data_IF_412573405598
#
_entry.id   IF_412573405598
#
_cell.length_a   1.000
_cell.length_b   1.000
_cell.length_c   1.000
_cell.angle_alpha   90.00
_cell.angle_beta   90.00
_cell.angle_gamma   90.00
#
_symmetry.space_group_name_H-M   'P 1'
#
loop_
_entity.id
_entity.type
_entity.pdbx_description
1 polymer ?
#
# COMPACT_ATOMS: atom_id res chain seq x y z
N UNK A 1 14.80 -0.09 9.23
CA UNK A 1 15.11 -0.50 7.96
C UNK A 1 14.64 -1.64 7.30
N UNK A 2 14.70 -1.71 5.80
CA UNK A 2 13.39 -2.16 4.50
C UNK A 2 14.48 -3.56 5.45
N UNK A 3 13.09 -4.41 4.89
CA UNK A 3 13.73 -6.29 4.78
C UNK A 3 14.58 -6.33 3.98
N UNK A 4 15.91 -6.58 4.02
CA UNK A 4 16.64 -7.02 2.98
C UNK A 4 16.25 -8.13 2.53
N UNK A 5 15.52 -9.16 2.31
CA UNK A 5 14.99 -10.28 1.62
C UNK A 5 14.18 -9.61 0.48
N UNK A 6 13.47 -8.18 0.53
CA UNK A 6 12.92 -8.01 -0.35
C UNK A 6 13.62 -6.97 -1.07
N UNK A 7 13.72 -7.17 -2.97
CA UNK A 7 13.96 -6.44 -3.09
C UNK A 7 13.66 -6.46 -4.48
N UNK A 8 14.24 -5.13 -5.70
CA UNK A 8 13.34 -6.21 -7.03
C UNK A 8 13.84 -6.83 -7.74
N UNK A 9 13.00 -7.77 -8.38
CA UNK A 9 13.22 -8.99 -9.17
C UNK A 9 13.19 -10.69 -8.16
N UNK A 10 12.87 -9.83 -6.83
CA UNK A 10 12.07 -11.17 -5.64
C UNK A 10 11.03 -11.57 -5.69
N UNK A 11 10.33 -12.49 -5.47
CA UNK A 11 8.73 -12.82 -5.16
C UNK A 11 8.48 -11.53 -4.13
N UNK A 12 7.59 -11.01 -4.15
CA UNK A 12 6.32 -10.50 -3.18
C UNK A 12 6.15 -11.45 -2.20
N UNK A 13 5.97 -11.10 -0.72
CA UNK A 13 5.54 -11.99 -0.08
C UNK A 13 3.77 -12.03 -0.03
N UNK A 14 3.85 -13.37 -0.14
CA UNK A 14 2.21 -13.37 -0.22
C UNK A 14 1.61 -12.77 1.36
N UNK A 15 -0.01 -12.93 1.12
CA UNK A 15 -1.05 -12.49 2.14
C UNK A 15 -2.25 -13.10 1.72
N UNK A 16 -3.10 -13.17 2.73
CA UNK A 16 -4.20 -13.41 3.09
C UNK A 16 -4.80 -12.46 3.77
N UNK A 17 -5.69 -11.50 3.57
CA UNK A 17 -5.92 -10.56 4.57
C UNK A 17 -7.65 -10.36 4.38
N UNK A 18 -8.17 -9.81 5.68
CA UNK A 18 -9.26 -8.94 5.31
C UNK A 18 -9.55 -7.72 4.42
N UNK A 19 -10.30 -7.34 3.97
CA UNK A 19 -10.84 -5.95 3.16
C UNK A 19 -11.92 -5.09 4.10
N UNK A 20 -11.94 -4.09 3.59
CA UNK A 20 -12.66 -2.78 4.17
C UNK A 20 -14.50 -3.57 3.75
N UNK A 21 -14.03 -4.37 3.27
CA UNK A 21 -16.08 -5.01 2.97
C UNK A 21 -16.11 -6.46 3.70
N UNK A 22 -14.82 -6.49 4.41
CA UNK A 22 -14.57 -8.04 5.17
C UNK A 22 -14.75 -9.24 4.65
N UNK A 23 -14.18 -8.50 3.01
CA UNK A 23 -13.87 -10.03 2.22
C UNK A 23 -12.74 -10.34 2.49
N UNK A 24 -12.37 -11.64 1.97
CA UNK A 24 -10.87 -11.97 2.31
C UNK A 24 -10.18 -12.38 1.14
N UNK A 25 -9.15 -11.72 0.61
CA UNK A 25 -8.31 -10.77 -0.54
C UNK A 25 -7.02 -11.29 -0.44
N UNK A 26 -6.19 -11.96 -1.32
CA UNK A 26 -4.73 -12.81 -1.23
C UNK A 26 -4.25 -12.48 -2.66
N UNK A 27 -3.05 -11.96 -2.34
CA UNK A 27 -2.07 -11.66 -3.21
C UNK A 27 -2.12 -12.59 -4.09
N UNK A 28 -1.90 -13.76 -3.93
CA UNK A 28 -2.07 -14.88 -5.12
C UNK A 28 -2.84 -15.06 -5.71
N UNK A 29 -4.57 -14.34 -5.89
CA UNK A 29 -5.83 -14.99 -6.31
C UNK A 29 -5.79 -13.53 -7.56
N UNK A 30 -4.55 -12.47 -7.46
CA UNK A 30 -3.98 -11.49 -8.07
C UNK A 30 -3.43 -11.65 -9.35
N UNK A 31 -3.32 -12.92 -9.53
CA UNK A 31 -2.10 -13.25 -11.00
C UNK A 31 -2.67 -13.23 -11.80
N UNK A 32 -1.96 -12.49 -13.02
CA UNK A 32 -2.12 -11.94 -13.97
C UNK A 32 -2.43 -10.59 -13.85
N UNK A 33 -1.99 -9.56 -12.75
CA UNK A 33 -2.50 -8.73 -12.74
C UNK A 33 -1.79 -7.85 -11.95
N UNK A 34 -1.30 -6.30 -12.52
CA UNK A 34 0.07 -6.06 -12.10
C UNK A 34 -0.88 -5.48 -10.40
N UNK A 35 0.07 -5.22 -9.38
CA UNK A 35 -0.96 -4.72 -7.77
C UNK A 35 -0.11 -3.51 -7.86
N UNK A 36 -0.30 -2.44 -7.59
CA UNK A 36 0.33 -1.83 -6.17
C UNK A 36 -0.06 -1.65 -4.98
N UNK A 37 1.04 -2.08 -3.83
CA UNK A 37 0.68 -2.15 -2.84
C UNK A 37 1.02 -0.94 -1.89
N UNK A 38 0.14 -0.22 -1.11
CA UNK A 38 1.10 1.32 -0.42
C UNK A 38 1.02 0.45 0.72
N UNK A 39 1.71 1.35 1.80
CA UNK A 39 0.99 1.25 3.40
C UNK A 39 1.19 2.44 3.53
N UNK A 40 0.72 3.05 4.92
CA UNK A 40 0.02 3.89 5.57
C UNK A 40 -0.21 3.67 6.96
N UNK A 41 -0.10 4.94 8.19
CA UNK A 41 0.04 4.92 8.76
C UNK A 41 -1.40 4.60 9.85
N UNK A 42 -2.46 4.99 8.81
CA UNK A 42 -3.60 5.34 9.53
C UNK A 42 -4.51 6.28 8.81
N UNK A 43 -5.56 5.49 8.65
CA UNK A 43 -6.88 6.06 8.07
C UNK A 43 -7.01 7.91 8.59
N UNK A 44 -7.37 8.31 7.74
CA UNK A 44 -8.30 9.87 7.49
C UNK A 44 -7.54 10.49 8.30
N UNK A 45 -5.89 10.78 8.45
CA UNK A 45 -5.04 11.72 8.50
C UNK A 45 -5.00 12.82 7.33
N UNK A 46 -4.05 13.82 7.65
CA UNK A 46 -4.38 14.47 6.54
C UNK A 46 -3.05 13.93 5.25
N UNK A 47 -2.09 13.43 5.70
CA UNK A 47 -1.27 12.96 4.44
C UNK A 47 -1.51 11.38 4.05
N UNK A 48 -2.01 10.68 4.55
CA UNK A 48 -2.57 9.90 4.37
C UNK A 48 -3.88 9.94 3.33
N UNK A 49 -5.01 10.60 3.80
CA UNK A 49 -5.88 11.36 3.09
C UNK A 49 -5.47 11.64 1.54
N UNK A 50 -4.46 12.52 1.45
CA UNK A 50 -4.05 13.11 0.69
C UNK A 50 -3.10 12.48 -0.11
N UNK A 51 -2.61 10.98 0.04
CA UNK A 51 -2.42 9.97 -1.02
C UNK A 51 -3.12 8.97 -1.00
N UNK A 52 -4.39 8.82 -0.73
CA UNK A 52 -5.26 7.81 -1.34
C UNK A 52 -6.17 8.79 -2.25
N UNK A 53 -6.60 9.88 -2.12
CA UNK A 53 -6.78 10.87 -3.08
C UNK A 53 -6.55 11.25 -4.59
N UNK A 54 -4.99 10.75 -4.30
CA UNK A 54 -4.06 11.09 -5.35
C UNK A 54 -4.27 9.41 -6.24
N UNK A 55 -3.94 8.67 -5.32
CA UNK A 55 -4.30 7.02 -6.30
C UNK A 55 -5.36 7.08 -6.71
N UNK A 56 -6.81 7.78 -6.43
CA UNK A 56 -8.38 7.20 -6.84
C UNK A 56 -7.92 8.45 -7.94
N UNK A 57 -7.66 9.73 -7.87
CA UNK A 57 -7.34 10.55 -9.21
C UNK A 57 -6.82 10.02 -10.58
N UNK A 58 -5.69 9.49 -9.94
CA UNK A 58 -4.98 8.46 -10.96
C UNK A 58 -5.18 7.41 -11.18
N UNK A 59 -6.23 6.99 -11.13
CA UNK A 59 -7.05 5.93 -11.38
C UNK A 59 -7.41 5.07 -12.60
N UNK A 60 -7.20 5.81 -14.19
CA UNK A 60 -6.95 5.94 -15.43
C UNK A 60 -5.64 5.68 -15.83
N UNK A 61 -4.54 6.67 -15.27
CA UNK A 61 -2.82 6.28 -15.25
C UNK A 61 -2.62 4.75 -15.11
N UNK A 62 -3.26 4.64 -13.95
CA UNK A 62 -2.59 3.32 -13.22
C UNK A 62 -3.42 2.16 -14.62
N UNK A 63 -3.78 2.41 -15.37
CA UNK A 63 -4.30 1.36 -16.73
C UNK A 63 -4.59 0.16 -16.54
N UNK A 64 -5.51 -0.09 -14.69
CA UNK A 64 -6.14 -1.17 -14.63
C UNK A 64 -5.40 -2.20 -13.36
N UNK A 65 -3.93 -1.62 -12.95
CA UNK A 65 -3.39 -2.09 -12.05
C UNK A 65 -4.34 -2.21 -10.98
N UNK A 66 -4.35 -3.23 -10.07
CA UNK A 66 -4.87 -3.25 -8.88
C UNK A 66 -3.98 -2.38 -7.45
N UNK A 67 -4.81 -1.39 -7.25
CA UNK A 67 -4.30 -0.49 -6.21
C UNK A 67 -4.62 -1.74 -4.47
N UNK A 68 -4.09 -1.32 -3.88
CA UNK A 68 -4.58 -1.90 -2.54
C UNK A 68 -3.57 -0.84 -1.64
N UNK A 69 -4.51 -0.54 -0.64
CA UNK A 69 -4.00 0.51 0.40
C UNK A 69 -4.06 -0.47 1.52
N UNK A 70 -2.88 -0.41 2.39
CA UNK A 70 -2.84 -1.38 3.64
C UNK A 70 -2.49 -0.46 5.12
N UNK A 71 -3.01 -0.41 6.33
CA UNK A 71 -2.81 0.00 7.85
C UNK A 71 -3.45 -1.16 8.18
N UNK A 72 -3.14 -0.72 9.84
CA UNK A 72 -3.51 -1.78 10.96
C UNK A 72 -5.06 -1.21 11.61
N UNK A 73 -5.78 -0.55 10.69
CA UNK A 73 -6.98 0.04 11.25
C UNK A 73 -8.41 -1.24 10.83
N UNK A 74 -9.62 -1.11 11.36
CA UNK A 74 -10.26 -2.04 11.56
C UNK A 74 -11.07 -1.52 10.19
N UNK A 75 -11.80 -3.07 9.42
CA UNK A 75 -12.71 -2.68 8.39
C UNK A 75 -13.90 -1.50 8.37
N UNK A 76 -14.33 -1.58 9.72
CA UNK A 76 -15.15 -0.55 10.10
C UNK A 76 -14.88 1.00 9.42
N UNK A 77 -13.71 1.39 10.19
CA UNK A 77 -12.70 2.68 9.84
C UNK A 77 -12.27 2.51 8.28
N UNK A 78 -11.54 1.51 7.36
CA UNK A 78 -11.06 1.37 6.26
C UNK A 78 -12.89 2.03 5.81
N UNK A 79 -13.86 1.43 5.95
CA UNK A 79 -15.31 1.59 4.99
C UNK A 79 -15.45 3.13 5.31
N UNK A 80 -15.49 3.92 6.45
CA UNK A 80 -15.56 4.77 6.34
C UNK A 80 -14.91 6.29 5.54
N UNK A 81 -13.58 5.83 5.97
CA UNK A 81 -12.54 6.54 5.14
C UNK A 81 -12.84 6.58 3.53
N UNK A 82 -12.85 5.18 3.16
CA UNK A 82 -13.83 5.54 1.84
C UNK A 82 -14.96 6.01 1.18
N UNK A 83 -15.76 5.87 2.59
CA UNK A 83 -17.28 6.48 1.90
C UNK A 83 -16.85 7.97 2.04
N UNK A 84 -15.95 8.19 2.98
CA UNK A 84 -15.92 10.16 2.86
C UNK A 84 -15.33 10.86 1.89
N UNK A 85 -13.98 9.97 1.02
CA UNK A 85 -13.64 10.23 0.29
C UNK A 85 -13.63 9.95 -1.41
N UNK A 86 -14.41 8.68 -1.47
CA UNK A 86 -14.95 8.37 -2.38
C UNK A 86 -14.00 7.43 -3.61
N UNK A 87 -13.47 6.58 -2.49
CA UNK A 87 -12.68 6.05 -2.81
C UNK A 87 -12.72 4.74 -3.65
N UNK A 88 -12.49 3.96 -4.52
CA UNK A 88 -13.23 3.07 -4.96
C UNK A 88 -11.98 1.96 -5.03
N UNK A 89 -10.70 2.05 -4.26
CA UNK A 89 -9.88 1.12 -4.39
C UNK A 89 -9.71 0.74 -2.86
N UNK A 90 -9.37 -0.90 -2.85
CA UNK A 90 -9.54 -1.76 -1.55
C UNK A 90 -8.52 -1.86 -0.87
N UNK A 91 -9.37 -1.53 0.71
CA UNK A 91 -8.13 -1.11 1.55
C UNK A 91 -8.14 -2.50 2.58
N UNK A 92 -6.68 -2.83 2.52
CA UNK A 92 -6.45 -4.49 3.49
C UNK A 92 -6.69 -4.07 5.02
N UNK A 93 -7.13 -4.79 5.39
CA UNK A 93 -7.03 -4.91 7.06
C UNK A 93 -5.65 -5.21 7.33
N UNK A 94 -4.81 -4.49 8.23
CA UNK A 94 -3.17 -5.06 8.86
C UNK A 94 -3.38 -5.23 9.88
N UNK A 95 -4.56 -6.25 10.64
CA UNK A 95 -4.19 -6.52 12.41
C UNK A 95 -3.04 -6.79 12.73
N UNK A 96 -2.66 -6.17 13.85
CA UNK A 96 -1.15 -6.68 14.36
C UNK A 96 0.16 -6.31 13.85
N UNK A 97 -0.26 -5.54 12.65
CA UNK A 97 0.66 -5.07 11.36
C UNK A 97 1.96 -6.43 11.11
N UNK A 98 1.06 -7.25 10.76
CA UNK A 98 1.79 -8.33 10.28
C UNK A 98 2.10 -8.48 9.05
N UNK A 99 1.32 -7.61 7.76
CA UNK A 99 1.87 -7.43 6.64
C UNK A 99 3.15 -6.63 6.50
N UNK A 100 3.08 -5.54 7.03
CA UNK A 100 3.70 -4.48 7.25
C UNK A 100 5.12 -5.07 7.97
N UNK A 101 5.12 -5.64 8.94
CA UNK A 101 6.20 -6.32 9.68
C UNK A 101 6.95 -7.19 8.27
N UNK A 102 6.20 -7.99 7.67
CA UNK A 102 6.62 -8.97 6.32
C UNK A 102 7.12 -8.22 5.33
N UNK A 103 6.53 -7.06 4.96
CA UNK A 103 7.12 -6.42 4.20
C UNK A 103 8.45 -5.03 4.37
N UNK A 104 8.65 -5.32 5.55
CA UNK A 104 9.92 -4.68 6.41
C UNK A 104 9.62 -3.06 6.74
N UNK A 105 8.40 -2.45 6.39
CA UNK A 105 8.10 -1.26 6.84
C UNK A 105 7.58 -1.22 8.24
N UNK A 106 7.28 -1.79 8.86
CA UNK A 106 6.72 -1.32 10.46
C UNK A 106 8.24 -1.53 10.77
N UNK A 107 8.35 0.02 11.29
CA UNK A 107 9.63 0.10 12.06
C UNK A 107 10.47 1.29 12.84
N UNK A 108 10.83 0.72 13.83
CA UNK A 108 11.55 2.33 14.47
C UNK A 108 11.66 3.56 13.36
N UNK A 109 10.90 4.78 13.50
CA UNK A 109 10.68 5.64 12.82
C UNK A 109 10.79 7.02 13.87
N UNK A 110 11.53 8.49 13.19
CA UNK A 110 11.39 9.61 13.92
C UNK A 110 10.40 10.51 13.42
N UNK A 111 9.68 10.73 14.87
CA UNK A 111 8.43 11.66 14.65
C UNK A 111 8.55 12.47 15.41
N UNK A 112 8.16 14.02 15.22
CA UNK A 112 8.45 15.17 16.58
C UNK A 112 9.68 15.42 17.05
N UNK A 113 10.95 14.94 16.77
CA UNK A 113 11.84 14.79 17.77
C UNK A 113 12.39 13.17 18.26
N UNK A 114 11.25 12.56 18.61
CA UNK A 114 10.77 11.13 19.00
C UNK A 114 11.36 10.06 18.44
N UNK A 115 11.75 8.74 19.21
CA UNK A 115 11.77 7.19 18.29
C UNK A 115 10.48 6.75 18.37
N UNK A 116 9.51 6.47 17.59
CA UNK A 116 8.57 5.36 18.11
C UNK A 116 8.70 4.43 16.69
N UNK A 117 7.92 3.32 17.14
CA UNK A 117 7.86 2.17 16.12
C UNK A 117 6.15 2.51 15.54
N UNK A 118 6.50 2.18 14.18
CA UNK A 118 5.14 2.29 13.32
C UNK A 118 5.55 2.32 11.59
N UNK A 119 4.56 2.20 11.21
CA UNK A 119 4.51 2.30 9.66
C UNK A 119 5.18 3.14 8.89
N UNK A 120 6.61 3.29 7.99
CA UNK A 120 7.03 4.26 7.20
C UNK A 120 6.44 3.85 6.14
N UNK A 121 5.32 4.97 5.10
CA UNK A 121 5.05 5.08 4.38
C UNK A 121 5.46 4.37 3.19
N UNK A 122 5.61 3.47 2.49
CA UNK A 122 5.82 2.93 1.58
C UNK A 122 4.96 2.25 0.17
N UNK A 123 5.52 2.23 -1.11
CA UNK A 123 4.67 1.40 -1.71
C UNK A 123 5.31 0.63 -2.79
N UNK A 124 5.02 -0.62 -2.93
CA UNK A 124 5.92 -1.98 -3.81
C UNK A 124 4.88 -1.93 -4.87
N UNK A 125 5.56 -2.36 -6.27
CA UNK A 125 4.70 -2.09 -7.62
C UNK A 125 5.53 -4.12 -7.79
N UNK A 126 4.22 -4.87 -8.07
CA UNK A 126 3.93 -6.17 -8.00
C UNK A 126 3.70 -6.71 -9.56
N UNK A 127 4.11 -7.21 -10.04
CA UNK A 127 3.69 -7.80 -12.03
C UNK A 127 2.69 -8.77 -11.69
N UNK A 128 2.54 -9.01 -12.97
CA UNK A 128 1.19 -10.41 -12.96
C UNK A 128 1.80 -11.76 -12.58
N UNK A 129 2.79 -11.47 -12.55
CA UNK A 129 4.08 -12.99 -11.77
C UNK A 129 4.62 -13.02 -10.45
N UNK A 130 3.72 -11.58 -9.67
CA UNK A 130 3.59 -11.79 -7.74
C UNK A 130 5.24 -11.36 -7.99
N UNK A 131 6.31 -10.79 -8.91
CA UNK A 131 7.65 -10.75 -8.60
C UNK A 131 7.10 -8.78 -8.42
N UNK A 132 8.28 -8.38 -7.70
CA UNK A 132 8.76 -6.85 -7.19
C UNK A 132 8.93 -6.36 -7.93
N UNK A 133 8.51 -4.77 -8.90
CA UNK A 133 9.33 -4.47 -9.79
C UNK A 133 9.81 -3.05 -9.49
N UNK A 134 9.30 -2.69 -8.01
CA UNK A 134 9.89 -1.25 -7.87
C UNK A 134 9.80 -1.17 -6.20
N UNK A 135 9.94 -0.58 -5.38
CA UNK A 135 10.02 -0.37 -4.33
C UNK A 135 10.39 0.76 -3.67
N UNK A 136 9.11 1.60 -3.25
CA UNK A 136 9.55 2.96 -2.74
C UNK A 136 9.56 3.18 -1.30
N UNK A 137 10.45 3.63 -0.77
CA UNK A 137 10.27 3.72 1.08
C UNK A 137 10.57 4.88 1.54
N UNK A 138 10.17 5.29 2.39
CA UNK A 138 9.79 6.71 2.75
C UNK A 138 9.51 7.59 2.07
N UNK A 139 8.21 7.22 1.57
CA UNK A 139 7.58 8.23 0.68
C UNK A 139 6.98 9.21 1.12
N UNK A 140 7.86 10.46 0.28
CA UNK A 140 6.48 11.84 0.47
C UNK A 140 5.53 11.62 -0.51
N UNK A 141 4.32 12.34 0.16
CA UNK A 141 3.06 12.10 -0.29
C UNK A 141 3.16 13.30 -2.03
N UNK A 142 3.65 14.27 -1.55
CA UNK A 142 3.86 15.12 -3.07
C UNK A 142 4.50 14.17 -4.45
N UNK A 143 3.83 14.61 -5.48
CA UNK A 143 4.36 13.63 -6.63
C UNK A 143 5.07 12.29 -6.66
N UNK A 144 4.76 11.04 -5.46
CA UNK A 144 4.36 10.04 -5.70
C UNK A 144 4.02 9.49 -6.43
N UNK A 145 2.29 9.78 -6.40
CA UNK A 145 1.40 8.63 -7.71
C UNK A 145 1.93 8.72 -9.00
N UNK A 146 2.28 9.78 -9.38
CA UNK A 146 2.48 10.55 -10.68
C UNK A 146 4.29 9.40 -11.09
N UNK A 147 4.46 8.96 -9.84
CA UNK A 147 5.99 8.17 -9.83
C UNK A 147 5.72 6.78 -10.50
N UNK A 148 4.44 6.59 -9.30
CA UNK A 148 3.92 4.91 -9.50
C UNK A 148 2.87 4.88 -10.52
N UNK A 149 2.45 5.73 -11.52
CA UNK A 149 1.55 5.80 -12.81
C UNK A 149 2.39 5.46 -13.54
N UNK A 150 3.91 6.48 -13.63
CA UNK A 150 4.85 6.26 -14.66
C UNK A 150 5.73 4.54 -14.54
N UNK A 151 5.92 4.21 -13.63
CA UNK A 151 6.43 2.83 -13.21
C UNK A 151 5.16 1.60 -13.82
N UNK A 152 4.44 1.64 -13.41
CA UNK A 152 3.15 1.00 -14.20
C UNK A 152 2.86 1.65 -15.89
N UNK A 153 2.87 2.09 -16.51
CA UNK A 153 2.96 2.21 -17.77
C UNK A 153 4.14 2.52 -18.58
N UNK A 154 5.65 1.57 -17.83
CA UNK A 154 6.88 1.35 -18.05
C UNK A 154 6.51 -0.44 -17.92
N UNK A 155 6.01 -1.19 -17.32
CA UNK A 155 5.67 -2.71 -17.26
C UNK A 155 5.60 -3.72 -18.93
#
# INVERSE_FOLDING_TARGET
>A
MANPLLSVGKPAPDFSLLTDTGAELSLASLRGQVVVLYFYPKDDTPGCTREACAFEAQSPELKGAVVLGASADSAASHAKFKAKYGLNFTLLVDSGNKLSTSYGVFREKVMYGKKVTGVVRSTFLIDGEGTLRQIWDGVKVDGHVDKVAAAVAAL
#
